data_IF_449186251958
#
_entry.id   IF_449186251958
#
_cell.length_a   1.000
_cell.length_b   1.000
_cell.length_c   1.000
_cell.angle_alpha   90.00
_cell.angle_beta   90.00
_cell.angle_gamma   90.00
#
_symmetry.space_group_name_H-M   'P 1'
#
loop_
_entity.id
_entity.type
_entity.pdbx_description
1 polymer ?
#
# COMPACT_ATOMS: atom_id res chain seq x y z
N UNK A 1 -36.69 61.58 -7.33
CA UNK A 1 -35.12 61.88 -7.68
C UNK A 1 -34.21 61.62 -6.58
N UNK A 2 -33.14 61.33 -6.51
CA UNK A 2 -32.30 60.95 -5.61
C UNK A 2 -31.45 60.25 -5.91
N UNK A 3 -29.87 60.50 -6.11
CA UNK A 3 -28.86 59.78 -6.98
C UNK A 3 -28.35 59.21 -5.50
N UNK A 4 -27.47 58.38 -5.81
CA UNK A 4 -26.35 56.95 -4.85
C UNK A 4 -25.26 56.87 -5.43
N UNK A 5 -24.49 57.47 -5.28
CA UNK A 5 -22.92 56.70 -5.82
C UNK A 5 -22.40 56.04 -5.17
N UNK A 6 -21.32 54.88 -5.53
CA UNK A 6 -21.05 53.88 -4.61
C UNK A 6 -19.72 53.52 -5.62
N UNK A 7 -18.45 54.77 -5.51
CA UNK A 7 -17.41 54.22 -6.09
C UNK A 7 -16.45 53.04 -4.98
N UNK A 8 -15.91 52.48 -5.44
CA UNK A 8 -15.31 51.29 -5.21
C UNK A 8 -14.27 51.07 -4.08
N UNK A 9 -14.35 50.22 -2.75
CA UNK A 9 -13.53 50.17 -1.85
C UNK A 9 -12.45 49.00 -1.81
N UNK A 10 -11.86 48.63 -2.16
CA UNK A 10 -10.39 48.03 -2.12
C UNK A 10 -10.06 48.20 -0.57
N UNK A 11 -10.20 47.36 0.38
CA UNK A 11 -9.12 46.90 1.37
C UNK A 11 -9.01 45.69 1.64
N UNK A 12 -7.44 44.84 1.30
CA UNK A 12 -7.38 43.38 1.90
C UNK A 12 -7.15 43.37 3.29
N UNK A 13 -6.51 42.38 2.99
CA UNK A 13 -5.79 41.55 4.34
C UNK A 13 -6.86 40.64 5.26
N UNK A 14 -7.10 39.64 5.45
CA UNK A 14 -6.66 38.44 6.30
C UNK A 14 -6.71 36.67 5.49
N UNK A 15 -5.00 36.72 4.56
CA UNK A 15 -4.41 35.67 5.17
C UNK A 15 -4.64 34.94 6.65
N UNK A 16 -5.55 33.86 6.81
CA UNK A 16 -4.95 32.85 8.05
C UNK A 16 -5.51 31.41 7.65
N UNK A 17 -4.85 30.63 7.58
CA UNK A 17 -4.59 29.35 8.41
C UNK A 17 -6.08 28.02 8.48
N UNK A 18 -5.45 27.03 7.24
CA UNK A 18 -6.53 26.12 7.40
C UNK A 18 -6.29 25.25 6.75
N UNK A 19 -4.62 25.08 6.40
CA UNK A 19 -3.57 23.46 6.13
C UNK A 19 -3.52 22.95 8.19
N UNK A 20 -2.86 21.78 7.90
CA UNK A 20 -2.59 20.84 8.71
C UNK A 20 -3.69 19.84 9.33
N UNK A 21 -4.29 19.31 8.63
CA UNK A 21 -4.85 17.86 9.10
C UNK A 21 -5.40 17.08 7.70
N UNK A 22 -4.90 17.14 6.51
CA UNK A 22 -5.51 16.68 5.82
C UNK A 22 -3.41 16.16 5.06
N UNK A 23 -2.95 17.13 5.25
CA UNK A 23 -1.30 16.68 4.62
C UNK A 23 -0.92 15.60 5.11
N UNK A 24 -1.22 14.91 6.59
CA UNK A 24 -0.38 14.35 7.05
C UNK A 24 -0.77 12.63 6.65
N UNK A 25 -2.21 12.79 6.40
CA UNK A 25 -2.65 11.39 5.91
C UNK A 25 -2.36 11.15 4.28
N UNK A 26 -1.98 12.28 3.50
CA UNK A 26 -1.61 11.99 1.97
C UNK A 26 0.40 11.46 1.90
N UNK A 27 1.24 12.14 3.59
CA UNK A 27 2.33 11.55 3.45
C UNK A 27 2.47 9.99 3.76
N UNK A 28 1.28 9.61 4.36
CA UNK A 28 1.42 7.83 4.87
C UNK A 28 0.78 7.05 3.95
N UNK A 29 0.12 7.74 3.19
CA UNK A 29 -0.30 7.49 1.62
C UNK A 29 0.65 6.81 0.54
N UNK A 30 1.25 8.01 0.58
CA UNK A 30 2.85 8.34 -0.51
C UNK A 30 3.83 7.12 0.04
N UNK A 31 3.93 7.21 1.45
CA UNK A 31 5.38 6.38 1.92
C UNK A 31 4.84 4.93 2.03
N UNK A 32 3.65 5.00 2.05
CA UNK A 32 3.08 3.08 1.89
C UNK A 32 2.58 3.21 0.47
N UNK A 33 2.47 4.05 -0.85
CA UNK A 33 2.64 3.65 -1.96
C UNK A 33 4.07 3.17 -2.38
N UNK A 34 4.63 3.61 -2.24
CA UNK A 34 6.51 3.77 -2.21
C UNK A 34 7.23 2.31 -1.99
N UNK A 35 6.86 2.29 -0.64
CA UNK A 35 7.19 0.93 -0.22
C UNK A 35 6.54 0.27 -0.32
N UNK A 36 5.30 -0.18 -1.06
CA UNK A 36 4.57 -1.15 -1.40
C UNK A 36 5.32 -1.63 -3.18
N UNK A 37 5.69 -0.34 -3.96
CA UNK A 37 6.56 -0.60 -5.13
C UNK A 37 7.48 -0.99 -5.05
N UNK A 38 8.61 -0.63 -3.66
CA UNK A 38 9.77 -1.04 -3.97
C UNK A 38 9.77 -2.62 -3.43
N UNK A 39 9.15 -2.81 -2.67
CA UNK A 39 9.23 -4.43 -2.00
C UNK A 39 8.45 -5.38 -3.09
N UNK A 40 7.48 -4.30 -4.20
CA UNK A 40 7.04 -5.06 -5.30
C UNK A 40 7.84 -5.56 -6.10
N UNK A 41 8.96 -4.83 -6.45
CA UNK A 41 10.20 -4.80 -7.20
C UNK A 41 11.64 -5.98 -6.73
N UNK A 42 11.83 -5.45 -5.36
CA UNK A 42 12.14 -6.71 -4.87
C UNK A 42 12.08 -8.18 -4.72
N UNK A 43 10.65 -8.24 -4.48
CA UNK A 43 10.11 -10.12 -4.85
C UNK A 43 10.01 -10.33 -6.36
N UNK A 44 9.56 -9.33 -7.08
CA UNK A 44 10.24 -9.86 -8.36
C UNK A 44 11.35 -10.50 -8.99
N UNK A 45 12.61 -9.21 -8.37
CA UNK A 45 13.41 -9.71 -8.27
C UNK A 45 14.12 -10.70 -8.08
N UNK A 46 14.07 -11.38 -6.71
CA UNK A 46 13.94 -12.55 -6.32
C UNK A 46 13.03 -13.83 -6.51
N UNK A 47 11.83 -13.87 -6.75
CA UNK A 47 10.79 -14.81 -7.43
C UNK A 47 11.46 -14.90 -9.34
N UNK A 48 11.87 -14.18 -9.56
CA UNK A 48 12.71 -13.84 -10.94
C UNK A 48 14.14 -14.96 -11.14
N UNK A 49 14.73 -14.64 -9.94
CA UNK A 49 16.40 -15.54 -9.83
C UNK A 49 15.48 -16.85 -9.36
N UNK A 50 14.57 -17.15 -8.50
CA UNK A 50 14.22 -18.49 -7.92
C UNK A 50 13.50 -19.20 -9.56
N UNK A 51 13.15 -18.65 -10.10
CA UNK A 51 12.91 -19.37 -11.75
C UNK A 51 13.50 -19.42 -12.16
N UNK A 52 14.85 -18.41 -12.64
CA UNK A 52 16.07 -18.76 -12.92
C UNK A 52 16.70 -20.03 -12.73
N UNK A 53 16.49 -19.99 -11.53
CA UNK A 53 17.40 -21.41 -11.14
C UNK A 53 17.02 -22.79 -11.18
N UNK A 54 15.36 -22.26 -11.45
CA UNK A 54 14.42 -23.57 -11.74
C UNK A 54 14.39 -24.49 -10.33
N UNK A 55 14.09 -23.34 -8.84
CA UNK A 55 13.97 -23.66 -7.78
C UNK A 55 12.47 -23.32 -7.66
N UNK A 56 11.50 -22.71 -8.30
CA UNK A 56 10.45 -22.39 -7.99
C UNK A 56 9.55 -22.18 -9.67
N UNK A 57 8.79 -23.40 -10.35
CA UNK A 57 8.11 -22.83 -11.81
C UNK A 57 7.27 -22.26 -12.01
N UNK A 58 7.77 -21.09 -12.00
CA UNK A 58 6.88 -19.76 -12.01
C UNK A 58 6.84 -19.53 -13.57
N UNK A 59 5.55 -19.41 -13.89
CA UNK A 59 5.08 -19.00 -15.31
C UNK A 59 5.34 -17.58 -15.62
N UNK A 60 4.32 -16.73 -14.72
CA UNK A 60 4.30 -15.26 -14.17
C UNK A 60 4.84 -14.90 -13.38
N UNK A 61 5.86 -13.77 -13.58
CA UNK A 61 7.01 -13.45 -12.17
C UNK A 61 5.53 -12.61 -11.04
N UNK A 62 4.90 -11.55 -12.44
CA UNK A 62 3.88 -10.61 -11.59
C UNK A 62 3.07 -11.02 -10.70
N UNK A 63 2.30 -12.32 -11.54
CA UNK A 63 0.93 -12.59 -10.91
C UNK A 63 1.48 -13.38 -9.32
N UNK A 64 2.95 -13.81 -9.80
CA UNK A 64 3.32 -14.37 -8.34
C UNK A 64 3.54 -13.27 -7.06
N UNK A 65 4.14 -12.39 -7.84
CA UNK A 65 4.37 -11.09 -6.96
C UNK A 65 2.39 -10.80 -6.32
N UNK A 66 1.71 -10.54 -7.05
CA UNK A 66 0.56 -10.33 -6.47
C UNK A 66 -0.20 -11.18 -5.92
N UNK A 67 0.06 -12.42 -6.19
CA UNK A 67 -0.23 -13.59 -4.86
C UNK A 67 0.33 -13.60 -3.71
N UNK A 68 1.09 -13.31 -3.87
CA UNK A 68 2.12 -13.15 -2.42
C UNK A 68 1.82 -12.35 -1.67
N UNK A 69 1.48 -11.27 -2.21
CA UNK A 69 1.24 -10.46 -1.32
C UNK A 69 -0.18 -10.40 -0.86
N UNK A 70 -0.84 -10.85 -1.65
CA UNK A 70 -2.30 -11.05 -1.73
C UNK A 70 -2.45 -12.10 -0.02
N UNK A 71 -1.56 -13.22 -0.14
CA UNK A 71 -1.92 -14.22 0.85
C UNK A 71 -0.84 -13.43 2.35
N UNK A 72 0.20 -12.70 2.04
CA UNK A 72 1.05 -12.63 3.13
C UNK A 72 0.99 -11.47 4.07
N UNK A 73 0.48 -9.58 3.18
CA UNK A 73 0.93 -8.56 3.48
C UNK A 73 -1.01 -8.49 3.72
N UNK A 74 -1.29 -8.28 2.49
CA UNK A 74 -3.26 -7.71 2.32
C UNK A 74 -3.86 -7.77 3.91
N UNK A 75 -3.93 -9.26 4.07
CA UNK A 75 -5.11 -9.38 5.56
C UNK A 75 -4.18 -8.65 6.49
N UNK A 76 -3.29 -8.09 6.86
CA UNK A 76 -2.48 -7.38 7.54
C UNK A 76 -3.10 -5.71 7.76
N UNK A 77 -2.95 -5.27 6.08
CA UNK A 77 -3.00 -4.08 5.77
C UNK A 77 -4.49 -4.11 5.96
N UNK A 78 -5.60 -4.47 5.67
CA UNK A 78 -6.90 -4.31 6.14
C UNK A 78 -7.44 -4.33 7.74
N UNK A 79 -7.18 -4.98 8.01
CA UNK A 79 -6.98 -5.01 9.74
C UNK A 79 -7.18 -4.44 10.17
N UNK A 80 -5.72 -3.69 10.12
CA UNK A 80 -5.31 -2.28 10.62
C UNK A 80 -5.94 -1.10 10.23
N UNK A 81 -6.53 -1.21 8.81
CA UNK A 81 -7.42 -0.02 8.24
C UNK A 81 -8.74 0.06 9.47
N UNK A 82 -9.46 -1.18 9.67
CA UNK A 82 -10.52 -1.09 10.59
C UNK A 82 -9.81 -0.52 12.44
N UNK A 83 -9.06 -0.30 12.23
CA UNK A 83 -8.62 -0.13 13.50
C UNK A 83 -8.13 -1.41 14.63
N UNK A 84 -8.13 -2.32 13.96
CA UNK A 84 -7.87 -3.20 14.86
C UNK A 84 -6.60 -3.79 14.73
N UNK A 85 -5.52 -4.66 15.70
CA UNK A 85 -4.05 -5.04 15.00
C UNK A 85 -4.56 -7.05 15.23
N UNK A 86 -3.94 -7.34 14.51
CA UNK A 86 -4.06 -8.98 15.02
C UNK A 86 -2.61 -9.04 15.76
N UNK A 87 -3.43 -9.75 16.48
CA UNK A 87 -2.33 -10.70 17.77
C UNK A 87 -1.09 -11.21 16.80
N UNK A 88 -0.23 -11.38 17.54
CA UNK A 88 1.35 -11.29 16.81
C UNK A 88 1.23 -13.05 16.38
N UNK A 89 0.92 -14.03 17.39
CA UNK A 89 0.66 -15.32 16.86
C UNK A 89 -0.29 -15.55 15.80
N UNK A 90 -1.64 -14.90 15.47
CA UNK A 90 -2.47 -14.82 14.43
C UNK A 90 -1.60 -14.51 13.22
N UNK A 91 -0.71 -13.15 13.46
CA UNK A 91 0.08 -12.66 12.10
C UNK A 91 1.21 -13.72 11.56
N UNK A 92 1.77 -14.10 12.77
CA UNK A 92 2.56 -15.18 12.26
C UNK A 92 2.34 -16.58 11.43
N UNK A 93 1.27 -17.36 11.61
CA UNK A 93 0.60 -18.24 11.33
C UNK A 93 -0.22 -18.13 10.31
N UNK A 94 -1.25 -16.78 10.24
CA UNK A 94 -1.22 -16.25 8.64
C UNK A 94 -0.47 -15.81 7.68
N UNK A 95 1.01 -15.69 7.55
CA UNK A 95 2.15 -15.06 7.00
C UNK A 95 2.67 -17.06 6.79
N UNK A 96 2.72 -17.74 7.77
CA UNK A 96 3.44 -19.23 7.18
C UNK A 96 2.30 -19.92 6.47
N UNK A 97 1.21 -19.68 6.77
CA UNK A 97 -0.23 -20.37 6.18
C UNK A 97 0.10 -20.23 4.76
N UNK A 98 -0.03 -18.42 4.06
CA UNK A 98 -0.11 -17.74 2.82
C UNK A 98 1.31 -18.24 2.17
N UNK A 99 2.55 -18.51 2.97
CA UNK A 99 3.65 -18.90 2.10
C UNK A 99 3.37 -20.07 2.21
N UNK A 100 3.07 -21.26 2.53
CA UNK A 100 2.74 -22.78 2.47
C UNK A 100 1.79 -22.78 1.51
N UNK A 101 0.76 -22.03 1.08
CA UNK A 101 -0.14 -22.30 0.15
C UNK A 101 0.96 -21.20 -1.33
N UNK A 102 1.53 -20.62 -1.41
CA UNK A 102 1.92 -19.92 -2.01
C UNK A 102 2.97 -21.11 -2.72
N UNK A 103 3.62 -21.68 -1.70
CA UNK A 103 4.26 -23.22 -2.25
C UNK A 103 4.15 -24.20 -2.54
N UNK A 104 2.60 -24.33 -2.59
CA UNK A 104 1.76 -25.65 -3.05
C UNK A 104 1.40 -25.03 -4.36
N UNK A 105 1.18 -23.96 -4.80
CA UNK A 105 0.61 -23.28 -6.33
C UNK A 105 2.25 -23.36 -6.97
N UNK A 106 3.19 -22.67 -6.14
CA UNK A 106 4.58 -22.42 -7.52
C UNK A 106 5.82 -23.54 -7.12
N UNK A 107 5.29 -24.36 -6.27
CA UNK A 107 6.56 -25.30 -5.71
C UNK A 107 6.84 -26.10 -6.62
N UNK A 108 7.68 -27.07 -6.77
CA UNK A 108 7.71 -28.46 -7.53
C UNK A 108 6.98 -29.52 -6.60
N UNK A 109 6.23 -30.46 -7.52
CA UNK A 109 5.39 -31.68 -6.69
C UNK A 109 6.45 -32.30 -6.59
N UNK A 110 6.56 -32.98 -5.36
CA UNK A 110 7.12 -33.80 -4.89
C UNK A 110 7.06 -35.05 -5.65
#
# INVERSE_FOLDING_TARGET
MKACPRGPKTVGVAGRGQGTSDDDHDVVAVVLHRLHQRAHGLLAEVLGDLRARRRLPIADTEMAVIQFFGLTVYPHLITGSFGTSLPEDRTARLIDNGVDMFLKTYGTPK
#
